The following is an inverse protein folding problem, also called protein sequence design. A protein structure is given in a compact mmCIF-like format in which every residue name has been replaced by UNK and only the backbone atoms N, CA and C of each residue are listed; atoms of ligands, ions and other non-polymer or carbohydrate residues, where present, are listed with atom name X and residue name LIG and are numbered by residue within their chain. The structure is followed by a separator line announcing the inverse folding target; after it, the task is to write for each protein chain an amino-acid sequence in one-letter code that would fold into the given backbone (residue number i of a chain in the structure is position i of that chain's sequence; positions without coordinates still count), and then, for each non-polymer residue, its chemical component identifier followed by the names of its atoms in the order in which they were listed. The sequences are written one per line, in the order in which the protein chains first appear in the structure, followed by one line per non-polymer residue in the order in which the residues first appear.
data_IF_884788229675
#
_entry.id   IF_884788229675
#
_cell.length_a   1.000
_cell.length_b   1.000
_cell.length_c   1.000
_cell.angle_alpha   90.00
_cell.angle_beta   90.00
_cell.angle_gamma   90.00
#
_symmetry.space_group_name_H-M   'P 1'
#
loop_
_entity.id
_entity.type
_entity.pdbx_description
1 polymer ?
#
# COMPACT_ATOMS: atom_id res chain seq x y z
N UNK A 1 21.63 12.05 2.87
CA UNK A 1 20.83 13.43 3.06
C UNK A 1 21.39 14.59 3.88
N UNK A 2 20.92 15.87 3.66
CA UNK A 2 22.14 17.09 4.30
C UNK A 2 21.18 17.23 5.48
N UNK A 3 21.48 18.45 6.63
CA UNK A 3 20.79 18.27 7.83
C UNK A 3 19.22 19.60 7.56
N UNK A 4 19.34 20.48 6.72
CA UNK A 4 18.17 20.67 6.06
C UNK A 4 16.96 19.97 5.88
N UNK A 5 17.31 18.74 5.14
CA UNK A 5 16.73 17.74 4.56
C UNK A 5 16.26 16.88 5.80
N UNK A 6 17.07 16.64 6.48
CA UNK A 6 16.98 16.14 7.76
C UNK A 6 15.72 16.47 9.17
N UNK A 7 15.68 17.90 8.79
CA UNK A 7 15.01 19.00 9.82
C UNK A 7 13.72 18.81 9.28
N UNK A 8 13.60 18.97 7.52
CA UNK A 8 12.31 19.13 7.37
C UNK A 8 11.94 17.77 7.08
N UNK A 9 12.24 16.44 6.94
CA UNK A 9 12.12 15.20 7.05
C UNK A 9 11.19 14.68 8.27
N UNK A 10 11.87 15.06 8.85
CA UNK A 10 11.72 14.61 10.71
C UNK A 10 10.78 15.57 11.42
N UNK A 11 10.41 16.56 10.68
CA UNK A 11 10.14 17.63 11.57
C UNK A 11 10.41 18.20 12.62
N UNK A 12 11.30 18.27 12.94
CA UNK A 12 12.40 18.86 14.16
C UNK A 12 13.50 19.62 13.77
N UNK A 13 13.57 20.79 14.81
CA UNK A 13 14.16 21.47 14.71
C UNK A 13 15.94 21.60 14.35
N UNK A 14 16.83 22.29 13.59
CA UNK A 14 17.91 22.23 13.41
C UNK A 14 18.72 22.15 14.55
N UNK A 15 18.62 22.80 15.86
CA UNK A 15 18.82 22.81 16.84
C UNK A 15 19.04 21.42 17.41
N UNK A 16 18.01 21.04 17.61
CA UNK A 16 17.45 19.32 18.49
C UNK A 16 18.25 18.44 17.33
N UNK A 17 18.43 18.49 16.19
CA UNK A 17 19.19 17.32 15.24
C UNK A 17 20.74 17.78 15.68
N UNK A 18 21.14 19.15 15.70
CA UNK A 18 22.80 19.60 16.39
C UNK A 18 22.91 18.72 17.56
N UNK A 19 22.22 18.58 18.37
CA UNK A 19 22.32 17.90 19.25
C UNK A 19 22.24 16.20 19.96
N UNK A 20 21.56 15.46 18.12
CA UNK A 20 21.89 14.04 18.07
C UNK A 20 23.19 13.56 17.56
N UNK A 21 23.90 14.44 17.17
CA UNK A 21 25.10 14.63 16.80
C UNK A 21 26.25 14.00 18.33
N UNK A 22 25.56 14.23 19.01
CA UNK A 22 26.19 14.08 20.67
C UNK A 22 25.75 12.94 21.44
N UNK A 23 24.23 13.30 21.61
CA UNK A 23 23.62 12.20 22.53
C UNK A 23 22.71 10.75 21.68
N UNK A 24 22.39 11.12 20.18
CA UNK A 24 21.98 9.96 19.39
C UNK A 24 22.61 9.87 18.52
N UNK A 25 24.08 9.35 18.33
CA UNK A 25 25.29 10.17 17.23
C UNK A 25 25.16 8.40 16.16
N UNK A 26 24.61 7.39 16.76
CA UNK A 26 24.12 6.64 15.84
C UNK A 26 23.06 6.90 14.93
N UNK A 27 22.13 7.04 15.66
CA UNK A 27 20.86 7.09 14.74
C UNK A 27 20.84 8.65 13.85
N UNK A 28 21.96 9.44 14.48
CA UNK A 28 22.32 10.68 13.38
C UNK A 28 22.84 10.10 12.57
N UNK A 29 23.96 9.24 12.43
CA UNK A 29 24.51 8.62 10.69
C UNK A 29 23.79 8.06 10.39
N UNK A 30 23.01 7.33 10.69
CA UNK A 30 21.93 6.49 9.73
C UNK A 30 21.18 7.25 9.12
N UNK A 31 20.31 8.36 9.76
CA UNK A 31 19.47 9.25 9.06
C UNK A 31 20.67 10.03 7.60
N UNK A 32 21.60 10.44 8.26
CA UNK A 32 22.13 10.98 7.47
C UNK A 32 22.81 10.11 5.91
N UNK A 33 22.72 8.54 6.32
CA UNK A 33 22.91 7.64 4.98
C UNK A 33 22.11 7.79 4.30
N UNK A 34 20.82 8.21 4.86
CA UNK A 34 19.52 7.85 4.00
C UNK A 34 19.48 8.35 3.02
N UNK A 35 19.03 8.11 1.58
CA UNK A 35 18.47 8.62 0.53
C UNK A 35 17.00 9.29 0.84
N UNK A 36 17.27 11.00 0.57
CA UNK A 36 16.34 11.87 0.94
C UNK A 36 14.72 11.40 0.01
N UNK A 37 15.36 11.48 -1.40
CA UNK A 37 13.63 11.02 -1.97
C UNK A 37 13.22 9.62 -1.53
N UNK A 38 13.95 8.45 -1.34
CA UNK A 38 13.20 7.31 -0.82
C UNK A 38 12.60 7.63 0.73
N UNK A 39 13.14 8.36 1.01
CA UNK A 39 12.87 8.57 3.15
C UNK A 39 11.33 9.65 2.83
N UNK A 40 11.44 10.76 1.84
CA UNK A 40 10.52 10.91 1.26
C UNK A 40 9.93 10.58 1.00
N UNK A 41 9.80 9.54 0.32
CA UNK A 41 9.04 8.59 -0.64
C UNK A 41 8.28 8.10 0.78
N UNK A 42 8.96 7.16 1.18
CA UNK A 42 8.26 6.06 2.55
C UNK A 42 7.51 6.63 3.79
N UNK A 43 7.65 8.35 4.14
CA UNK A 43 7.45 9.22 5.00
C UNK A 43 5.91 9.48 4.58
N UNK A 44 6.05 10.39 3.33
CA UNK A 44 4.53 10.07 2.34
C UNK A 44 3.63 9.41 2.42
N UNK A 45 4.01 8.04 2.26
CA UNK A 45 2.71 7.39 1.84
C UNK A 45 1.96 7.34 3.65
N UNK A 46 2.48 7.69 4.36
CA UNK A 46 1.67 8.49 5.52
C UNK A 46 0.55 8.72 5.44
N UNK A 47 0.21 9.47 3.96
CA UNK A 47 -0.58 10.11 3.46
C UNK A 47 -0.76 8.19 2.41
N UNK A 48 -2.13 7.75 3.18
CA UNK A 48 -2.70 6.38 2.30
C UNK A 48 -2.80 7.18 0.93
N UNK A 49 -3.01 7.93 0.37
CA UNK A 49 -3.04 8.03 -1.06
C UNK A 49 -2.58 7.13 -1.87
N UNK A 50 -1.88 6.46 -1.17
CA UNK A 50 -0.89 5.28 -2.45
C UNK A 50 -2.17 3.93 -2.38
N UNK A 51 -2.54 3.68 -1.22
CA UNK A 51 -3.70 3.20 -1.28
C UNK A 51 -5.00 3.46 -1.63
N UNK A 52 -5.33 4.54 -1.29
CA UNK A 52 -6.43 5.11 -1.68
C UNK A 52 -6.48 4.93 -3.59
N UNK A 53 -5.48 5.43 -3.74
CA UNK A 53 -5.40 4.98 -5.26
C UNK A 53 -5.20 3.53 -6.10
N UNK A 54 -4.24 2.79 -5.47
CA UNK A 54 -4.97 1.39 -5.42
C UNK A 54 -6.00 0.75 -5.31
N UNK A 55 -6.84 1.27 -4.66
CA UNK A 55 -8.23 0.50 -3.89
C UNK A 55 -9.44 1.35 -4.62
N UNK A 56 -9.09 2.59 -4.94
CA UNK A 56 -10.37 3.42 -5.98
C UNK A 56 -9.59 3.22 -7.61
N UNK A 57 -9.24 2.16 -7.82
CA UNK A 57 -8.66 2.41 -8.81
C UNK A 57 -8.99 2.57 -10.57
N UNK A 58 -10.40 2.44 -10.67
CA UNK A 58 -10.88 2.80 -11.59
C UNK A 58 -10.90 4.70 -11.64
N UNK A 59 -10.40 5.38 -10.89
CA UNK A 59 -10.23 6.81 -10.99
C UNK A 59 -8.78 7.10 -11.67
N UNK A 60 -8.01 6.01 -11.45
CA UNK A 60 -6.29 6.45 -11.04
C UNK A 60 -5.75 5.64 -12.23
N UNK A 61 -6.23 4.36 -12.57
CA UNK A 61 -5.25 3.46 -13.57
C UNK A 61 -6.74 2.84 -14.93
N UNK A 62 -5.80 3.30 -16.09
CA UNK A 62 -6.48 2.73 -17.40
C UNK A 62 -5.88 1.67 -18.10
N UNK A 63 -4.64 1.34 -17.61
CA UNK A 63 -3.88 0.08 -17.79
C UNK A 63 -3.51 -0.59 -16.76
N UNK A 64 -4.24 -2.32 -16.74
CA UNK A 64 -4.02 -3.03 -15.85
C UNK A 64 -2.53 -3.35 -15.60
N UNK A 65 -1.79 -3.46 -16.92
CA UNK A 65 -0.11 -2.95 -16.46
C UNK A 65 0.36 -1.96 -15.62
N UNK A 66 0.06 -1.08 -15.45
CA UNK A 66 0.37 0.16 -14.60
C UNK A 66 0.05 -0.05 -13.02
N UNK A 67 -1.42 -0.82 -12.99
CA UNK A 67 -2.34 -1.21 -11.59
C UNK A 67 -1.64 -2.32 -11.12
N UNK A 68 -1.20 -3.66 -11.88
CA UNK A 68 -0.69 -4.68 -11.38
C UNK A 68 1.02 -4.11 -11.37
N UNK A 69 2.09 -2.95 -11.44
CA UNK A 69 3.16 -2.51 -10.97
C UNK A 69 3.04 -1.99 -10.23
N UNK A 70 1.99 -1.02 -9.34
CA UNK A 70 1.72 -1.02 -8.26
C UNK A 70 0.87 -1.37 -7.00
N UNK A 71 0.35 -2.68 -7.39
CA UNK A 71 -0.03 -3.69 -6.75
C UNK A 71 0.75 -4.37 -6.57
N UNK A 72 1.98 -4.50 -7.04
CA UNK A 72 3.02 -5.37 -6.31
C UNK A 72 4.12 -4.79 -5.77
N UNK A 73 4.44 -3.35 -6.08
CA UNK A 73 5.09 -2.62 -4.95
C UNK A 73 4.32 -2.67 -3.55
N UNK A 74 3.15 -2.16 -3.45
CA UNK A 74 2.11 -2.26 -2.32
C UNK A 74 2.50 -3.79 -1.48
N UNK A 75 2.29 -5.02 -2.01
CA UNK A 75 2.34 -6.12 -1.66
C UNK A 75 3.89 -6.33 -0.80
N UNK A 76 5.10 -5.48 -1.72
CA UNK A 76 6.43 -5.76 -0.72
C UNK A 76 6.80 -4.51 0.20
N UNK A 77 5.58 -3.60 0.36
CA UNK A 77 6.36 -2.20 0.53
C UNK A 77 6.17 -2.52 1.87
N UNK A 78 5.76 -3.77 2.84
CA UNK A 78 5.50 -4.04 4.32
C UNK A 78 4.59 -3.17 4.90
N UNK A 79 3.13 -2.38 4.12
CA UNK A 79 2.17 -1.38 4.43
C UNK A 79 1.23 -2.34 5.59
N UNK A 80 1.75 -1.47 6.68
CA UNK A 80 0.61 -1.81 7.99
C UNK A 80 -0.84 -2.35 7.61
N UNK A 81 -1.16 -3.42 7.74
CA UNK A 81 -2.02 -4.04 7.52
C UNK A 81 -3.35 -3.48 8.56
N UNK A 82 -2.45 -2.51 9.49
CA UNK A 82 -3.80 -2.44 10.01
C UNK A 82 -4.54 -0.74 9.42
N UNK A 83 -3.92 -0.60 8.43
CA UNK A 83 -4.51 0.96 7.61
C UNK A 83 -5.68 -0.27 7.18
N UNK A 84 -5.27 -0.94 5.86
CA UNK A 84 -5.90 -1.76 5.20
C UNK A 84 -7.36 -2.05 5.97
N UNK A 85 -7.20 -2.81 7.43
CA UNK A 85 -8.61 -2.93 8.51
C UNK A 85 -9.26 -1.97 8.28
N UNK A 86 -8.60 -0.38 9.03
CA UNK A 86 -9.32 -0.10 8.82
C UNK A 86 -10.12 1.37 7.59
N UNK A 87 -9.30 0.60 6.61
CA UNK A 87 -10.15 1.23 4.78
C UNK A 87 -11.38 0.15 4.58
N UNK A 88 -11.18 -0.91 5.35
CA UNK A 88 -12.51 -2.10 5.30
C UNK A 88 -14.43 -1.28 5.85
N UNK A 89 -14.29 -0.41 6.48
CA UNK A 89 -14.73 0.57 7.37
C UNK A 89 -15.16 1.96 6.83
N UNK A 90 -14.03 2.43 5.94
CA UNK A 90 -14.30 3.96 5.70
C UNK A 90 -14.99 4.36 4.74
N UNK A 91 -16.39 4.75 5.55
CA UNK A 91 -17.18 5.47 4.54
C UNK A 91 -17.17 6.31 3.67
N UNK A 92 -15.84 7.20 3.29
CA UNK A 92 -15.30 7.77 2.34
C UNK A 92 -15.41 7.28 1.20
N UNK A 93 -14.59 5.76 1.14
CA UNK A 93 -14.57 4.96 0.08
C UNK A 93 -15.71 4.19 -0.23
N UNK A 94 -15.60 4.02 -1.85
CA UNK A 94 -17.05 3.46 -2.52
C UNK A 94 -16.52 2.04 -1.85
N UNK A 95 -17.68 1.70 -2.06
CA UNK A 95 -18.08 0.09 -1.57
C UNK A 95 -17.17 -0.89 -2.17
N UNK A 96 -16.88 -0.83 -3.38
CA UNK A 96 -16.07 -1.53 -4.05
C UNK A 96 -14.59 -1.22 -3.64
N UNK A 97 -13.50 -0.63 -3.25
CA UNK A 97 -12.52 0.20 -2.82
C UNK A 97 -12.55 -0.86 -1.24
N UNK A 98 -13.63 -0.33 -0.62
CA UNK A 98 -13.90 -1.20 0.70
C UNK A 98 -13.35 -2.65 0.94
N UNK A 99 -14.06 -3.63 -0.56
CA UNK A 99 -13.50 -4.86 -0.67
C UNK A 99 -12.54 -4.83 -1.16
N UNK A 100 -12.07 -4.26 -1.84
CA UNK A 100 -10.80 -4.74 -2.27
C UNK A 100 -9.72 -4.83 -1.46
N UNK A 101 -9.80 -3.37 -0.41
CA UNK A 101 -9.13 -3.56 1.28
C UNK A 101 -9.33 -4.89 1.45
N UNK A 102 -10.37 -5.29 1.79
CA UNK A 102 -10.79 -6.23 3.20
C UNK A 102 -10.60 -7.15 2.14
N UNK A 103 -10.00 -7.95 0.97
CA UNK A 103 -9.55 -9.09 0.35
C UNK A 103 -7.63 -8.38 0.63
N UNK A 104 -7.37 -7.72 0.07
CA UNK A 104 -6.14 -7.27 0.93
C UNK A 104 -5.48 -7.83 1.88
N UNK A 105 -6.34 -7.16 2.58
CA UNK A 105 -6.16 -7.59 4.17
C UNK A 105 -6.10 -9.11 4.57
N UNK A 106 -7.09 -9.95 3.98
CA UNK A 106 -7.19 -11.07 4.42
C UNK A 106 -6.22 -11.74 3.69
N UNK A 107 -5.94 -11.90 2.53
CA UNK A 107 -4.57 -12.50 1.24
C UNK A 107 -3.09 -11.88 2.18
N UNK A 108 -2.95 -10.83 2.64
CA UNK A 108 -2.03 -10.24 3.14
C UNK A 108 -2.01 -11.14 4.75
N UNK A 109 -2.66 -11.38 5.22
CA UNK A 109 -2.88 -11.74 6.82
C UNK A 109 -3.01 -13.07 7.20
N UNK A 110 -3.88 -13.46 6.12
CA UNK A 110 -4.83 -14.93 6.19
C UNK A 110 -5.84 -14.56 7.23
N UNK A 111 -6.29 -14.02 7.38
CA UNK A 111 -7.37 -13.46 8.58
C UNK A 111 -8.68 -13.17 7.68
N UNK A 112 -9.78 -13.82 7.63
CA UNK A 112 -11.14 -13.01 6.93
C UNK A 112 -11.64 -11.91 8.01
N UNK A 113 -12.32 -11.07 6.96
CA UNK A 113 -12.53 -9.88 7.50
C UNK A 113 -14.36 -9.77 6.98
N UNK A 114 -15.27 -9.52 7.74
CA UNK A 114 -16.30 -9.68 7.34
C UNK A 114 -16.92 -8.26 7.11
N UNK A 115 -17.46 -7.99 5.51
CA UNK A 115 -18.08 -7.07 5.00
C UNK A 115 -19.54 -6.78 5.78
N UNK A 116 -19.48 -5.01 5.99
CA UNK A 116 -20.89 -4.91 6.73
C UNK A 116 -21.96 -4.51 5.50
N UNK A 117 -21.43 -4.34 4.16
CA UNK A 117 -22.57 -4.27 3.03
C UNK A 117 -22.24 -5.47 1.80
N UNK A 118 -23.23 -5.57 1.38
CA UNK A 118 -23.05 -6.13 -0.19
C UNK A 118 -22.36 -5.42 -1.54
N UNK A 119 -22.00 -6.22 -2.38
CA UNK A 119 -22.00 -5.43 -3.84
C UNK A 119 -23.19 -5.93 -4.45
N UNK A 120 -23.35 -4.96 -5.19
CA UNK A 120 -24.30 -5.71 -6.71
C UNK A 120 -24.32 -6.32 -7.61
N UNK A 121 -22.76 -6.38 -8.01
CA UNK A 121 -22.22 -7.48 -9.13
C UNK A 121 -20.42 -7.54 -8.72
N UNK A 122 -20.44 -8.41 -9.47
CA UNK A 122 -18.84 -9.08 -8.69
C UNK A 122 -18.05 -8.26 -9.53
N UNK A 123 -16.83 -7.45 -8.52
CA UNK A 123 -16.14 -5.94 -8.99
C UNK A 123 -14.35 -7.03 -9.41
N UNK A 124 -13.66 -6.40 -9.93
CA UNK A 124 -12.63 -7.04 -10.00
C UNK A 124 -11.74 -6.24 -9.00
N UNK A 125 -10.58 -7.04 -8.97
CA UNK A 125 -9.25 -6.09 -7.40
C UNK A 125 -9.19 -4.52 -8.71
N UNK A 126 -8.71 -5.46 -9.91
CA UNK A 126 -8.68 -4.19 -11.11
C UNK A 126 -10.64 -4.18 -11.67
N UNK A 127 -10.77 -2.94 -11.63
CA UNK A 127 -11.73 -2.49 -12.64
C UNK A 127 -12.49 -2.87 -13.48
N UNK A 128 -11.61 -2.68 -14.29
CA UNK A 128 -11.55 -3.69 -15.60
C UNK A 128 -11.53 -5.21 -16.06
N UNK A 129 -11.01 -5.64 -14.97
CA UNK A 129 -10.88 -7.14 -14.75
C UNK A 129 -12.22 -8.13 -14.71
N UNK A 130 -12.23 -8.61 -16.13
CA UNK A 130 -13.14 -9.68 -16.48
C UNK A 130 -13.47 -10.85 -16.33
N UNK A 131 -12.23 -11.49 -16.05
CA UNK A 131 -12.19 -13.17 -15.53
C UNK A 131 -13.05 -13.10 -14.11
N UNK A 132 -13.77 -14.60 -14.26
CA UNK A 132 -14.71 -14.72 -13.27
C UNK A 132 -14.33 -15.59 -12.58
N UNK A 133 -12.98 -15.70 -12.16
CA UNK A 133 -12.31 -17.16 -11.84
C UNK A 133 -11.70 -16.41 -10.58
N UNK A 134 -12.05 -16.14 -9.37
CA UNK A 134 -11.65 -15.78 -7.89
C UNK A 134 -11.04 -16.85 -7.24
N UNK A 135 -10.36 -16.57 -6.37
CA UNK A 135 -9.88 -17.20 -5.29
C UNK A 135 -10.64 -17.13 -4.23
N UNK A 136 -10.28 -18.47 -3.05
CA UNK A 136 -11.46 -18.68 -2.29
C UNK A 136 -11.90 -17.28 -1.75
N UNK A 137 -10.54 -16.38 -0.96
CA UNK A 137 -10.81 -14.88 -0.81
C UNK A 137 -11.31 -14.27 -1.26
N UNK A 138 -11.40 -14.23 -3.11
CA UNK A 138 -11.70 -13.25 -3.86
C UNK A 138 -13.35 -13.24 -3.73
N UNK A 139 -13.65 -14.61 -3.70
CA UNK A 139 -15.19 -15.14 -4.19
C UNK A 139 -15.95 -14.68 -2.76
N UNK A 140 -15.45 -15.07 -1.35
CA UNK A 140 -15.86 -14.41 -0.69
C UNK A 140 -15.89 -13.02 -0.41
N UNK A 141 -15.81 -12.27 -0.93
CA UNK A 141 -16.00 -10.59 -1.30
C UNK A 141 -17.24 -10.08 -2.17
N UNK A 142 -17.47 -11.19 -2.93
CA UNK A 142 -17.86 -11.31 -3.94
C UNK A 142 -16.93 -10.46 -5.28
N UNK A 143 -15.31 -10.48 -5.06
CA UNK A 143 -14.47 -10.42 -6.44
C UNK A 143 -14.01 -10.99 -7.15
N UNK A 144 -13.96 -10.65 -7.93
CA UNK A 144 -13.09 -11.40 -8.93
C UNK A 144 -11.29 -11.23 -8.85
N UNK A 145 -10.54 -12.51 -9.01
CA UNK A 145 -9.02 -12.82 -9.01
C UNK A 145 -8.78 -11.68 -9.70
N UNK A 146 -7.91 -10.56 -8.71
CA UNK A 146 -6.82 -9.77 -9.70
C UNK A 146 -5.74 -9.78 -9.18
N UNK A 147 -4.60 -11.32 -8.77
CA UNK A 147 -3.50 -11.23 -8.15
C UNK A 147 -3.17 -12.58 -9.00
N UNK A 148 -2.12 -12.16 -10.06
CA UNK A 148 -1.50 -13.43 -10.45
C UNK A 148 -0.21 -13.88 -9.29
N UNK A 149 -0.88 -14.85 -8.19
CA UNK A 149 0.10 -15.62 -7.78
C UNK A 149 1.33 -15.81 -7.97
N UNK A 150 1.90 -16.35 -9.48
CA UNK A 150 2.76 -16.71 -10.20
C UNK A 150 3.60 -15.44 -10.46
N UNK A 151 3.57 -14.70 -10.89
CA UNK A 151 3.46 -13.23 -11.41
C UNK A 151 4.14 -12.12 -9.77
N UNK A 152 3.73 -12.28 -9.04
CA UNK A 152 3.32 -11.70 -8.31
C UNK A 152 5.25 -12.07 -7.66
N UNK A 153 5.37 -13.81 -7.02
CA UNK A 153 6.12 -14.52 -6.44
C UNK A 153 7.60 -14.08 -8.11
N UNK A 154 7.53 -14.27 -8.78
CA UNK A 154 8.38 -13.75 -9.64
C UNK A 154 8.94 -11.99 -9.50
N UNK A 155 8.01 -11.17 -8.87
CA UNK A 155 8.01 -10.18 -8.87
C UNK A 155 9.03 -9.53 -7.55
N UNK A 156 8.44 -10.61 -6.75
CA UNK A 156 9.51 -10.59 -5.21
C UNK A 156 10.62 -11.36 -5.20
N UNK A 157 10.90 -12.34 -6.14
CA UNK A 157 12.19 -12.67 -6.69
C UNK A 157 13.24 -12.35 -6.91
N UNK A 158 12.59 -11.47 -8.16
CA UNK A 158 13.41 -11.06 -9.24
C UNK A 158 13.51 -9.46 -9.23
N UNK A 159 12.93 -8.91 -8.79
CA UNK A 159 12.86 -7.11 -8.30
C UNK A 159 12.36 -6.26 -9.41
N UNK A 160 11.46 -6.23 -10.48
CA UNK A 160 11.61 -5.31 -12.00
C UNK A 160 12.69 -5.80 -12.95
N UNK A 161 12.94 -6.96 -13.52
CA UNK A 161 13.15 -6.48 -14.55
C UNK A 161 12.70 -6.07 -15.56
#
# INVERSE_FOLDING_TARGET
MTQTQMSKLLDVSDRTLRSWKKNRNKLYTLIERLDYAQAEELLSQKNNTHILKLLENQEYFHEYRAFERELFKFLVSKVDVIVLKKMTKDTTLSKEARARAAYLYSFLTQKPIKLSFTLKHPVGLYHERKQASGDGLASHYGLLSGVDAHRFNQYKTKGLN
#
